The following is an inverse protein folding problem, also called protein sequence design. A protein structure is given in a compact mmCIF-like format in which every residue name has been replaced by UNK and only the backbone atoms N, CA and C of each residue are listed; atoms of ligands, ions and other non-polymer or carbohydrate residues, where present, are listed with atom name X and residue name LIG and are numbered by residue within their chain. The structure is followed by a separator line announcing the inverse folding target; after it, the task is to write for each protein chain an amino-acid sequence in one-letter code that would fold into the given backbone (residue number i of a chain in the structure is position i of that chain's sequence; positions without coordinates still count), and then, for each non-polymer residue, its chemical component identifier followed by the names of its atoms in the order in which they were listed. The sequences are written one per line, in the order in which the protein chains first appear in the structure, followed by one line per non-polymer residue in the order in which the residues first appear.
data_IF_329231683050
#
_entry.id   IF_329231683050
#
_cell.length_a   1.000
_cell.length_b   1.000
_cell.length_c   1.000
_cell.angle_alpha   90.00
_cell.angle_beta   90.00
_cell.angle_gamma   90.00
#
_symmetry.space_group_name_H-M   'P 1'
#
loop_
_entity.id
_entity.type
_entity.pdbx_description
1 polymer ?
#
# COMPACT_ATOMS: atom_id res chain seq x y z
N UNK A 1 0.36 -2.06 22.22
CA UNK A 1 1.19 -1.37 20.87
C UNK A 1 1.13 -2.71 19.73
N UNK A 2 0.18 -2.21 18.53
CA UNK A 2 -0.04 -3.76 17.35
C UNK A 2 1.17 -3.59 16.62
N UNK A 3 2.05 -5.08 16.74
CA UNK A 3 2.86 -5.24 15.50
C UNK A 3 2.13 -5.63 14.55
N UNK A 4 2.24 -5.07 12.97
CA UNK A 4 2.08 -6.30 12.33
C UNK A 4 3.17 -5.97 11.10
N UNK A 5 3.29 -7.27 10.73
CA UNK A 5 3.98 -7.87 9.57
C UNK A 5 4.03 -7.06 8.45
N UNK A 6 5.08 -6.95 7.65
CA UNK A 6 4.52 -6.22 6.36
C UNK A 6 6.47 -6.59 5.40
N UNK A 7 5.56 -6.85 4.22
CA UNK A 7 6.53 -7.23 3.12
C UNK A 7 6.48 -6.05 2.43
N UNK A 8 7.93 -5.15 1.87
CA UNK A 8 8.31 -4.35 1.13
C UNK A 8 8.49 -4.87 -0.01
N UNK A 9 7.91 -4.04 -1.30
CA UNK A 9 7.86 -4.45 -2.28
C UNK A 9 9.48 -3.30 -3.29
N UNK A 10 9.91 -3.71 -3.87
CA UNK A 10 11.12 -2.54 -4.38
C UNK A 10 10.45 -2.22 -5.55
N UNK A 11 9.89 -2.36 -5.61
CA UNK A 11 8.36 -1.77 -7.39
C UNK A 11 7.21 -1.30 -6.63
N UNK A 12 6.81 -0.15 -7.41
CA UNK A 12 4.89 0.06 -7.51
C UNK A 12 4.54 -1.01 -8.11
N UNK A 13 3.20 -2.04 -7.79
CA UNK A 13 2.47 -1.82 -8.63
C UNK A 13 1.85 -1.65 -9.83
N UNK A 14 1.35 -2.51 -10.67
CA UNK A 14 0.90 -1.77 -12.07
C UNK A 14 -0.39 -0.81 -11.61
N UNK A 15 -1.41 -2.07 -10.92
CA UNK A 15 -2.74 -1.40 -10.46
C UNK A 15 -2.43 -0.39 -9.44
N UNK A 16 -1.23 0.77 -9.36
CA UNK A 16 -1.42 1.91 -8.67
C UNK A 16 -0.63 2.85 -9.30
N UNK A 17 -0.54 2.33 -10.59
CA UNK A 17 -0.16 3.30 -11.86
C UNK A 17 -1.66 4.83 -11.62
N UNK A 18 -2.14 4.60 -11.92
CA UNK A 18 -3.38 5.29 -12.53
C UNK A 18 -3.52 6.15 -11.27
N UNK A 19 -3.55 5.31 -9.97
CA UNK A 19 -3.01 6.69 -8.77
C UNK A 19 -1.83 7.63 -8.86
N UNK A 20 -0.32 6.96 -9.03
CA UNK A 20 0.67 7.75 -9.16
C UNK A 20 0.42 8.64 -10.80
N UNK A 21 -0.34 8.36 -11.15
CA UNK A 21 -0.15 9.49 -12.50
C UNK A 21 -1.33 10.52 -12.10
N UNK A 22 -2.32 10.19 -11.61
CA UNK A 22 -3.64 11.55 -10.93
C UNK A 22 -2.76 11.92 -10.09
N UNK A 23 -1.78 11.64 -9.00
CA UNK A 23 -0.84 12.25 -8.71
C UNK A 23 -0.39 13.36 -8.98
N UNK A 24 0.76 12.87 -9.89
CA UNK A 24 2.02 13.47 -10.43
C UNK A 24 0.71 15.11 -11.11
N UNK A 25 -0.43 14.57 -12.06
CA UNK A 25 -0.80 15.77 -12.75
C UNK A 25 -1.39 16.96 -11.39
N UNK A 26 -1.85 16.51 -10.39
CA UNK A 26 -2.70 17.47 -9.50
C UNK A 26 -1.55 17.90 -8.39
N UNK A 27 -0.53 17.06 -7.73
CA UNK A 27 0.55 17.63 -7.01
C UNK A 27 1.87 16.79 -7.51
N UNK A 28 2.78 17.41 -8.43
CA UNK A 28 3.76 16.86 -9.16
C UNK A 28 5.01 16.68 -7.80
N UNK A 29 4.90 17.36 -6.96
CA UNK A 29 5.99 17.46 -5.67
C UNK A 29 5.79 16.36 -4.80
N UNK A 30 4.59 15.95 -4.45
CA UNK A 30 4.11 15.09 -3.66
C UNK A 30 4.20 14.10 -4.63
N UNK A 31 3.88 13.64 -5.74
CA UNK A 31 3.79 12.29 -6.32
C UNK A 31 5.43 11.80 -6.64
N UNK A 32 6.21 13.09 -6.70
CA UNK A 32 7.73 12.64 -6.31
C UNK A 32 8.28 12.05 -5.43
N UNK A 33 7.83 12.75 -3.80
CA UNK A 33 7.61 11.95 -2.56
C UNK A 33 7.52 10.42 -2.64
N UNK A 34 6.04 10.57 -2.84
CA UNK A 34 5.58 9.06 -2.57
C UNK A 34 6.37 8.12 -3.76
N UNK A 35 6.87 8.57 -4.98
CA UNK A 35 7.18 7.50 -6.23
C UNK A 35 8.63 7.50 -5.12
N UNK A 36 9.04 7.81 -4.68
CA UNK A 36 10.55 7.73 -3.94
C UNK A 36 10.37 6.56 -2.41
N UNK A 37 8.77 6.25 -2.12
CA UNK A 37 8.88 5.48 -1.31
C UNK A 37 8.45 4.21 -1.66
N UNK A 38 8.14 3.01 -0.55
CA UNK A 38 7.94 1.64 -1.11
C UNK A 38 6.92 1.28 -0.70
N UNK A 39 5.96 0.32 -1.74
CA UNK A 39 4.87 -0.41 -1.44
C UNK A 39 4.66 -1.02 -0.51
N UNK A 40 4.22 -1.93 0.90
CA UNK A 40 3.79 -2.72 1.74
C UNK A 40 2.41 -3.85 1.53
N UNK A 41 3.02 -4.73 1.61
CA UNK A 41 2.10 -5.83 1.82
C UNK A 41 1.60 -6.12 3.12
N UNK A 42 0.74 -6.33 3.60
CA UNK A 42 0.51 -6.61 4.91
C UNK A 42 -0.43 -7.66 5.28
N UNK A 43 -0.42 -9.07 5.65
CA UNK A 43 -1.02 -10.20 6.04
C UNK A 43 -2.71 -9.55 6.38
N UNK A 44 -3.75 -10.17 5.35
CA UNK A 44 -5.38 -10.06 5.96
C UNK A 44 -5.97 -11.44 5.97
N UNK A 45 -6.71 -11.46 6.95
CA UNK A 45 -7.14 -12.84 7.13
C UNK A 45 -8.72 -12.59 6.89
N UNK A 46 -8.94 -13.66 5.69
CA UNK A 46 -9.90 -13.36 4.62
C UNK A 46 -11.13 -13.82 6.46
N UNK A 47 -12.20 -13.50 6.02
CA UNK A 47 -13.68 -13.93 6.70
C UNK A 47 -14.39 -14.83 6.11
N UNK A 48 -14.46 -14.67 4.82
CA UNK A 48 -15.11 -15.89 4.38
C UNK A 48 -15.38 -17.68 4.73
N UNK A 49 -15.97 -17.91 5.32
CA UNK A 49 -16.18 -19.15 6.58
C UNK A 49 -16.49 -20.34 5.04
N UNK A 50 -15.27 -20.72 5.28
CA UNK A 50 -15.58 -22.23 5.13
C UNK A 50 -14.21 -22.97 5.63
N UNK A 51 -13.95 -24.02 6.57
CA UNK A 51 -13.21 -24.57 7.15
C UNK A 51 -12.37 -25.39 6.14
N UNK A 52 -12.81 -25.58 5.30
CA UNK A 52 -11.54 -26.30 4.08
C UNK A 52 -10.33 -25.29 3.18
N UNK A 53 -10.41 -24.22 2.94
CA UNK A 53 -10.18 -23.08 2.47
C UNK A 53 -9.97 -21.64 3.30
N UNK A 54 -9.47 -21.82 3.86
CA UNK A 54 -8.76 -20.44 4.68
C UNK A 54 -7.97 -20.24 3.74
N UNK A 55 -8.42 -18.84 3.19
CA UNK A 55 -7.10 -18.16 2.09
C UNK A 55 -6.28 -17.70 2.98
N UNK A 56 -4.96 -17.35 2.70
CA UNK A 56 -4.35 -16.15 3.42
C UNK A 56 -3.89 -15.40 2.38
N UNK A 57 -4.65 -14.25 2.71
CA UNK A 57 -4.43 -12.60 1.74
C UNK A 57 -3.60 -12.05 1.57
N UNK A 58 -2.97 -11.13 0.88
CA UNK A 58 -2.10 -9.88 1.64
C UNK A 58 -3.03 -9.02 0.84
N UNK A 59 -3.11 -7.92 1.37
CA UNK A 59 -3.36 -6.26 0.94
C UNK A 59 -2.22 -5.14 0.99
N UNK A 60 -2.21 -4.53 0.60
CA UNK A 60 -1.47 -3.44 0.01
C UNK A 60 -1.77 -2.21 1.48
N UNK A 61 -0.93 -1.68 1.67
CA UNK A 61 -0.73 -0.82 2.87
C UNK A 61 -0.06 0.58 2.25
N UNK A 62 -0.89 1.47 2.99
CA UNK A 62 -1.12 2.76 2.60
C UNK A 62 -0.22 3.43 3.74
N UNK A 63 0.30 3.12 4.78
CA UNK A 63 0.36 4.13 6.14
C UNK A 63 1.90 4.60 5.74
N UNK A 64 3.09 4.58 4.76
CA UNK A 64 4.09 5.36 4.54
C UNK A 64 4.06 6.46 3.82
N UNK A 65 2.67 6.65 2.73
CA UNK A 65 1.73 7.46 2.21
C UNK A 65 0.77 8.33 3.25
N UNK A 66 0.01 7.57 3.76
CA UNK A 66 -0.46 8.49 5.04
C UNK A 66 0.34 9.53 5.34
N UNK A 67 1.35 9.31 6.16
CA UNK A 67 2.77 10.42 6.19
C UNK A 67 2.79 10.90 5.94
N UNK A 68 3.43 10.98 5.01
CA UNK A 68 3.10 12.16 3.41
C UNK A 68 2.57 12.96 3.50
N UNK A 69 1.34 12.28 3.17
CA UNK A 69 0.28 13.60 3.52
C UNK A 69 -0.45 13.92 4.28
N UNK A 70 -0.05 13.33 5.43
CA UNK A 70 -0.21 14.54 7.18
C UNK A 70 1.08 15.47 7.42
N UNK A 71 2.27 15.25 6.28
CA UNK A 71 3.14 16.17 6.83
C UNK A 71 3.27 17.27 5.46
N UNK A 72 2.27 17.15 4.79
CA UNK A 72 2.60 18.10 3.16
C UNK A 72 1.06 18.75 3.41
#
# INVERSE_FOLDING_TARGET
MDYVPALKLNFWPTNMQPFLNRLKNHRPLLSEKIKNTHMHLVPKWSRLTSLSNQEFEFRYSLSEIEVILAEN
#
